data_IF_206789992994
#
_entry.id   IF_206789992994
#
_cell.length_a   1.000
_cell.length_b   1.000
_cell.length_c   1.000
_cell.angle_alpha   90.00
_cell.angle_beta   90.00
_cell.angle_gamma   90.00
#
_symmetry.space_group_name_H-M   'P 1'
#
loop_
_entity.id
_entity.type
_entity.pdbx_description
1 polymer ?
#
# COMPACT_ATOMS: atom_id res chain seq x y z
N UNK A 1 16.83 11.36 -0.19
CA UNK A 1 16.74 10.74 1.23
C UNK A 1 15.34 11.76 1.05
N UNK A 2 14.59 11.90 1.84
CA UNK A 2 13.25 11.70 2.27
C UNK A 2 13.12 12.32 3.72
N UNK A 3 13.25 13.75 3.22
CA UNK A 3 13.18 14.72 4.80
C UNK A 3 12.06 13.95 5.98
N UNK A 4 12.61 13.38 7.13
CA UNK A 4 11.92 12.85 8.20
C UNK A 4 11.79 14.14 9.05
N UNK A 5 10.50 14.78 8.11
CA UNK A 5 10.21 16.23 8.91
C UNK A 5 8.94 15.31 10.22
N UNK A 6 8.91 15.51 10.99
CA UNK A 6 8.04 14.66 12.08
C UNK A 6 6.77 15.21 12.36
N UNK A 7 5.72 14.80 11.10
CA UNK A 7 4.65 14.73 10.92
C UNK A 7 4.16 13.40 11.55
N UNK A 8 3.42 13.43 12.57
CA UNK A 8 2.41 12.38 12.75
C UNK A 8 1.51 11.75 11.68
N UNK A 9 1.58 10.56 11.22
CA UNK A 9 0.92 10.23 9.64
C UNK A 9 0.03 9.60 10.96
N UNK A 10 -0.84 10.16 10.82
CA UNK A 10 -2.30 9.53 11.26
C UNK A 10 -3.14 8.45 10.38
N UNK A 11 -2.50 7.11 10.63
CA UNK A 11 -3.19 6.78 9.54
C UNK A 11 -4.65 6.38 8.95
N UNK A 12 -4.96 6.20 10.30
CA UNK A 12 -6.68 6.59 10.58
C UNK A 12 -7.51 7.45 9.39
N UNK A 13 -6.91 8.36 8.86
CA UNK A 13 -7.67 9.13 8.50
C UNK A 13 -7.71 9.21 6.54
N UNK A 14 -6.89 7.89 6.33
CA UNK A 14 -6.90 7.45 4.67
C UNK A 14 -7.99 7.27 4.05
N UNK A 15 -8.67 7.27 3.01
CA UNK A 15 -9.60 6.75 2.62
C UNK A 15 -9.37 4.88 2.21
N UNK A 16 -10.03 4.83 2.12
CA UNK A 16 -9.74 3.24 1.48
C UNK A 16 -9.14 2.94 0.22
N UNK A 17 -7.85 2.97 0.09
CA UNK A 17 -7.10 3.17 -1.49
C UNK A 17 -8.09 1.84 -2.85
N UNK A 18 -8.93 0.51 -1.96
CA UNK A 18 -9.74 0.23 -2.76
C UNK A 18 -10.69 0.57 -3.97
N UNK A 19 -11.12 2.33 -3.27
CA UNK A 19 -12.37 2.89 -3.74
C UNK A 19 -11.43 3.45 -5.07
N UNK A 20 -10.02 3.79 -4.97
CA UNK A 20 -9.83 5.00 -5.89
C UNK A 20 -8.60 3.97 -7.06
N UNK A 21 -8.02 2.55 -6.45
CA UNK A 21 -6.85 2.04 -6.88
C UNK A 21 -7.69 0.45 -7.37
N UNK A 22 -7.14 -0.08 -8.38
CA UNK A 22 -7.53 -1.49 -9.09
C UNK A 22 -6.22 -1.90 -8.92
N UNK A 23 -6.53 -3.10 -8.52
CA UNK A 23 -5.12 -4.61 -8.69
C UNK A 23 -5.13 -4.72 -10.23
N UNK A 24 -4.35 -4.61 -11.00
CA UNK A 24 -4.40 -5.31 -12.56
C UNK A 24 -3.79 -6.76 -12.45
N UNK A 25 -2.51 -6.60 -12.05
CA UNK A 25 -1.33 -7.59 -11.66
C UNK A 25 -0.66 -7.80 -11.09
N UNK A 26 0.13 -8.82 -10.83
CA UNK A 26 0.87 -9.10 -9.53
C UNK A 26 2.29 -8.73 -10.26
N UNK A 27 2.75 -8.01 -9.95
CA UNK A 27 4.41 -7.72 -10.75
C UNK A 27 5.37 -8.18 -9.57
N UNK A 28 5.53 -8.66 -8.54
CA UNK A 28 6.69 -8.81 -7.64
C UNK A 28 6.43 -9.63 -6.65
N UNK A 29 6.99 -10.63 -5.96
CA UNK A 29 6.65 -11.22 -4.52
C UNK A 29 7.99 -10.99 -3.38
N UNK A 30 7.61 -10.46 -2.50
CA UNK A 30 8.71 -10.24 -1.80
C UNK A 30 8.32 -10.90 -0.59
N UNK A 31 9.70 -11.04 0.58
CA UNK A 31 9.51 -11.85 1.72
C UNK A 31 8.41 -11.30 2.69
N UNK A 32 7.82 -10.16 2.86
CA UNK A 32 7.10 -9.66 3.25
C UNK A 32 5.95 -8.89 2.75
N UNK A 33 5.31 -9.51 1.35
CA UNK A 33 4.02 -9.20 1.13
C UNK A 33 4.55 -8.74 -0.90
N UNK A 34 3.23 -9.01 -1.42
CA UNK A 34 3.29 -8.64 -2.85
C UNK A 34 3.24 -7.38 -3.50
N UNK A 35 4.01 -6.94 -4.43
CA UNK A 35 4.18 -5.84 -5.07
C UNK A 35 2.86 -6.05 -6.50
N UNK A 36 1.94 -4.73 -6.24
CA UNK A 36 0.75 -5.18 -7.47
C UNK A 36 0.96 -3.75 -8.39
N UNK A 37 0.49 -3.89 -9.85
CA UNK A 37 0.47 -3.02 -10.77
C UNK A 37 -1.45 -2.66 -10.32
N UNK A 38 -0.96 -1.15 -10.04
CA UNK A 38 -2.48 -0.76 -10.01
C UNK A 38 -2.92 0.08 -10.98
N UNK A 39 -4.42 0.37 -11.32
CA UNK A 39 -4.89 1.66 -12.33
C UNK A 39 -5.58 2.16 -10.98
N UNK A 40 -5.25 3.65 -11.50
CA UNK A 40 -6.33 5.06 -11.21
C UNK A 40 -7.70 4.86 -11.51
N UNK A 41 -9.01 4.11 -10.64
CA UNK A 41 -10.19 4.35 -11.89
C UNK A 41 -11.04 5.75 -11.78
N UNK A 42 -10.06 7.28 -11.35
CA UNK A 42 -10.26 8.36 -11.65
C UNK A 42 -10.11 8.60 -12.68
N UNK A 43 -7.97 8.53 -12.91
CA UNK A 43 -7.96 9.05 -14.35
C UNK A 43 -7.02 8.33 -14.64
N UNK A 44 -6.97 6.90 -14.40
CA UNK A 44 -6.58 5.80 -15.69
C UNK A 44 -4.74 5.49 -15.35
N UNK A 45 -4.37 6.33 -14.08
CA UNK A 45 -2.94 6.26 -14.31
C UNK A 45 -2.47 5.41 -13.76
N UNK A 46 -1.00 4.68 -13.62
CA UNK A 46 -0.20 3.56 -13.59
C UNK A 46 0.49 3.38 -12.50
N UNK A 47 0.39 2.75 -11.16
CA UNK A 47 1.45 2.97 -10.15
C UNK A 47 1.50 1.42 -9.83
N UNK A 48 2.34 1.62 -8.54
CA UNK A 48 2.86 0.04 -7.95
C UNK A 48 2.22 0.26 -6.81
N UNK A 49 1.84 -0.94 -6.06
CA UNK A 49 1.67 -0.91 -4.71
C UNK A 49 1.94 -2.40 -4.14
N UNK A 50 2.25 -2.07 -2.80
CA UNK A 50 2.80 -2.94 -2.11
C UNK A 50 2.18 -3.26 -0.97
N UNK A 51 1.48 -4.75 -1.19
CA UNK A 51 0.55 -4.91 0.08
C UNK A 51 1.46 -5.75 0.91
N UNK A 52 1.17 -5.64 2.06
CA UNK A 52 2.09 -6.45 3.45
C UNK A 52 1.49 -7.60 3.37
N UNK A 53 1.88 -9.33 3.72
CA UNK A 53 1.29 -10.13 4.11
C UNK A 53 1.30 -10.25 5.91
N UNK A 54 -0.18 -10.20 6.06
CA UNK A 54 0.21 -9.74 7.68
C UNK A 54 0.81 -10.91 8.15
N UNK A 55 1.99 -10.22 8.64
CA UNK A 55 2.69 -11.12 9.15
C UNK A 55 2.28 -12.27 10.20
N UNK A 56 3.26 -13.54 10.08
CA UNK A 56 2.14 -14.73 10.82
C UNK A 56 3.10 -14.84 12.31
N UNK A 57 2.73 -13.35 13.22
CA UNK A 57 3.51 -14.03 14.57
C UNK A 57 2.11 -13.02 15.07
N UNK A 58 1.64 -13.30 16.00
CA UNK A 58 0.82 -12.72 17.54
C UNK A 58 1.48 -10.93 17.57
N UNK A 59 0.66 -10.19 16.28
CA UNK A 59 -0.05 -9.12 17.22
C UNK A 59 -1.12 -8.12 16.13
N UNK A 60 -2.06 -7.88 16.53
CA UNK A 60 -3.24 -7.62 15.81
C UNK A 60 -2.79 -6.78 14.56
N UNK A 61 -3.70 -7.50 13.25
CA UNK A 61 -3.08 -6.64 12.05
C UNK A 61 -3.43 -5.03 11.72
N UNK A 62 -2.50 -4.46 11.33
CA UNK A 62 -2.21 -3.35 10.80
C UNK A 62 -1.88 -3.37 9.68
N UNK A 63 -3.21 -2.88 8.63
CA UNK A 63 -2.64 -3.35 7.29
C UNK A 63 -1.69 -1.65 6.77
N UNK A 64 -0.43 -1.43 6.77
CA UNK A 64 0.43 -0.52 6.39
C UNK A 64 0.46 -0.33 4.51
N UNK A 65 -0.19 0.56 3.88
CA UNK A 65 -0.13 0.79 2.68
C UNK A 65 0.82 2.03 2.84
N UNK A 66 2.16 1.57 2.10
CA UNK A 66 3.56 2.74 1.93
C UNK A 66 3.46 3.05 -0.06
N UNK A 67 2.79 3.65 -0.41
CA UNK A 67 2.93 4.09 -2.11
C UNK A 67 3.80 5.15 -1.90
N UNK A 68 5.01 3.98 -2.92
CA UNK A 68 6.83 4.62 -3.42
C UNK A 68 6.48 5.44 -5.17
#
# INVERSE_FOLDING_TARGET
>A
MLPLTGKTIIFDSFPDPSETWEIIETIGKGTYGKVFKVLNKKNGSKAAVKILDPVHRLLPSTISCSVA
#
